data_IF_652895851558
#
_entry.id   IF_652895851558
#
_cell.length_a   1.000
_cell.length_b   1.000
_cell.length_c   1.000
_cell.angle_alpha   90.00
_cell.angle_beta   90.00
_cell.angle_gamma   90.00
#
_symmetry.space_group_name_H-M   'P 1'
#
loop_
_entity.id
_entity.type
_entity.pdbx_description
1 polymer ?
#
# COMPACT_ATOMS: atom_id res chain seq x y z
N UNK A 1 10.40 -25.74 10.98
CA UNK A 1 11.79 -25.48 10.24
C UNK A 1 12.49 -24.03 10.97
N UNK A 2 13.80 -23.49 10.94
CA UNK A 2 14.03 -22.34 11.63
C UNK A 2 14.08 -21.64 10.46
N UNK A 3 13.66 -20.38 10.94
CA UNK A 3 13.86 -18.98 9.90
C UNK A 3 15.11 -18.51 9.92
N UNK A 4 16.08 -18.31 8.67
CA UNK A 4 17.19 -17.71 8.77
C UNK A 4 16.93 -16.18 8.78
N UNK A 5 17.85 -15.54 9.46
CA UNK A 5 17.85 -13.82 9.07
C UNK A 5 19.17 -13.88 8.40
N UNK A 6 19.09 -13.36 7.13
CA UNK A 6 19.98 -13.18 6.57
C UNK A 6 20.41 -11.54 5.93
N UNK A 7 21.66 -11.26 6.10
CA UNK A 7 21.60 -9.72 5.33
C UNK A 7 22.03 -9.73 3.79
N UNK A 8 21.25 -9.19 3.35
CA UNK A 8 21.51 -8.72 1.70
C UNK A 8 22.11 -7.60 1.33
N UNK A 9 23.14 -7.65 0.46
CA UNK A 9 23.87 -6.74 0.23
C UNK A 9 23.91 -6.48 -0.97
N UNK A 10 23.52 -5.09 -1.19
CA UNK A 10 23.60 -4.63 -2.92
C UNK A 10 24.49 -3.87 -3.61
N UNK A 11 25.10 -2.89 -2.23
CA UNK A 11 26.48 -2.32 -2.58
C UNK A 11 27.40 -2.07 -1.41
N UNK A 12 28.38 -1.10 -2.02
CA UNK A 12 29.23 -0.80 -0.64
C UNK A 12 28.52 -0.20 0.70
N UNK A 13 27.70 0.31 0.64
CA UNK A 13 26.91 0.83 1.69
C UNK A 13 25.44 0.63 1.86
N UNK A 14 25.08 -0.60 1.05
CA UNK A 14 23.72 -0.57 0.43
C UNK A 14 23.26 -2.32 1.22
N UNK A 15 22.62 -2.37 2.36
CA UNK A 15 22.01 -3.88 2.74
C UNK A 15 20.83 -3.45 3.98
N UNK A 16 19.89 -4.53 3.55
CA UNK A 16 18.67 -5.15 4.23
C UNK A 16 18.54 -6.61 5.03
N UNK A 17 18.15 -7.07 5.60
CA UNK A 17 17.49 -7.92 6.23
C UNK A 17 15.99 -8.71 5.99
N UNK A 18 16.69 -10.23 5.45
CA UNK A 18 16.03 -10.98 4.44
C UNK A 18 15.70 -11.35 5.94
N UNK A 19 14.42 -12.65 5.86
CA UNK A 19 14.00 -13.87 6.94
C UNK A 19 13.78 -15.05 5.68
N UNK A 20 13.95 -16.12 5.43
CA UNK A 20 13.57 -17.52 4.91
C UNK A 20 14.18 -18.26 5.39
N UNK A 21 13.15 -19.32 5.21
CA UNK A 21 13.26 -20.57 5.74
C UNK A 21 14.38 -21.43 5.19
N UNK A 22 15.31 -22.34 5.85
CA UNK A 22 16.63 -22.82 5.27
C UNK A 22 16.18 -23.86 4.55
N UNK A 23 14.67 -24.47 4.28
CA UNK A 23 14.23 -25.33 3.34
C UNK A 23 14.31 -24.43 1.75
N UNK A 24 14.40 -23.63 1.47
CA UNK A 24 14.10 -22.93 0.29
C UNK A 24 15.24 -22.66 -1.03
N UNK A 25 15.23 -22.70 -1.36
CA UNK A 25 16.40 -22.83 -2.75
C UNK A 25 16.89 -21.05 -2.96
N UNK A 26 18.01 -21.66 -3.13
CA UNK A 26 18.72 -19.45 -3.93
C UNK A 26 17.95 -18.95 -4.45
N UNK A 27 17.52 -19.74 -5.69
CA UNK A 27 16.02 -19.00 -6.12
C UNK A 27 14.79 -18.30 -5.53
N UNK A 28 15.04 -19.07 -4.40
CA UNK A 28 13.31 -18.58 -3.91
C UNK A 28 14.14 -16.77 -3.34
N UNK A 29 15.29 -17.51 -2.41
CA UNK A 29 16.01 -15.90 -1.63
C UNK A 29 16.16 -15.38 -3.12
N UNK A 30 16.74 -15.22 -4.04
CA UNK A 30 16.63 -14.26 -5.06
C UNK A 30 15.65 -13.54 -5.75
N UNK A 31 14.27 -14.04 -5.75
CA UNK A 31 13.39 -13.93 -6.07
C UNK A 31 12.67 -13.04 -5.01
N UNK A 32 13.08 -13.44 -3.66
CA UNK A 32 13.00 -12.21 -2.47
C UNK A 32 13.86 -11.46 -2.52
N UNK A 33 14.85 -11.20 -2.54
CA UNK A 33 15.97 -9.87 -3.12
C UNK A 33 15.39 -8.84 -4.39
N UNK A 34 15.16 -9.69 -5.09
CA UNK A 34 14.16 -8.44 -6.31
C UNK A 34 13.11 -8.25 -5.87
N UNK A 35 12.20 -9.10 -4.77
CA UNK A 35 10.89 -8.42 -4.74
C UNK A 35 11.17 -7.25 -3.55
N UNK A 36 12.22 -7.28 -2.65
CA UNK A 36 12.58 -5.84 -2.11
C UNK A 36 13.23 -4.81 -2.88
N UNK A 37 14.30 -5.32 -3.91
CA UNK A 37 14.67 -4.05 -4.18
C UNK A 37 15.08 -4.58 -6.16
N UNK A 38 13.83 -4.17 -6.64
CA UNK A 38 13.86 -4.40 -8.15
C UNK A 38 15.26 -4.06 -8.79
N UNK A 39 15.70 -2.77 -8.38
CA UNK A 39 17.11 -2.28 -9.29
C UNK A 39 17.81 -2.99 -9.47
N UNK A 40 17.97 -4.55 -8.72
CA UNK A 40 19.19 -5.56 -8.57
C UNK A 40 19.17 -6.82 -9.74
N UNK A 41 17.53 -6.58 -10.33
CA UNK A 41 17.71 -7.68 -11.45
C UNK A 41 17.06 -7.17 -12.55
N UNK A 42 16.73 -5.65 -12.91
CA UNK A 42 15.66 -5.15 -14.16
C UNK A 42 15.65 -6.92 -15.12
N UNK A 43 15.92 -7.54 -15.52
CA UNK A 43 15.59 -8.79 -16.60
C UNK A 43 15.78 -10.06 -16.40
N UNK A 44 16.76 -10.19 -15.11
CA UNK A 44 16.76 -11.67 -14.70
C UNK A 44 17.10 -11.90 -13.32
N UNK A 45 16.74 -12.86 -12.30
CA UNK A 45 17.08 -12.89 -11.41
C UNK A 45 18.93 -12.80 -10.65
N UNK A 46 18.77 -12.20 -9.83
CA UNK A 46 20.19 -11.58 -9.14
C UNK A 46 21.29 -12.49 -8.59
N UNK A 47 22.33 -12.42 -9.13
CA UNK A 47 23.12 -13.21 -8.36
C UNK A 47 23.68 -12.63 -7.21
N UNK A 48 23.92 -14.17 -6.93
CA UNK A 48 24.13 -14.27 -5.25
C UNK A 48 25.17 -14.85 -4.76
N UNK A 49 26.37 -14.21 -3.99
CA UNK A 49 27.46 -14.42 -3.23
C UNK A 49 27.50 -14.78 -2.23
N UNK A 50 28.17 -15.89 -1.43
CA UNK A 50 28.22 -15.84 -0.19
C UNK A 50 29.56 -16.51 -0.15
N UNK A 51 30.27 -15.94 0.79
CA UNK A 51 31.58 -16.49 1.01
C UNK A 51 32.17 -16.16 -0.26
N UNK A 52 32.46 -15.50 -1.04
CA UNK A 52 33.23 -15.46 -2.32
C UNK A 52 32.64 -16.36 -3.20
N UNK A 53 31.64 -16.67 -2.91
CA UNK A 53 31.25 -17.71 -3.92
C UNK A 53 29.92 -17.80 -4.44
N UNK A 54 29.34 -17.84 -5.72
CA UNK A 54 28.36 -17.42 -6.14
C UNK A 54 27.49 -18.70 -6.58
N UNK A 55 26.21 -18.88 -5.82
CA UNK A 55 25.45 -19.47 -5.12
C UNK A 55 24.72 -20.24 -6.58
N UNK A 56 24.28 -21.19 -6.65
CA UNK A 56 23.61 -21.62 -8.29
C UNK A 56 21.87 -21.71 -7.71
N UNK A 57 21.28 -21.59 -8.31
CA UNK A 57 20.13 -20.96 -8.07
C UNK A 57 19.24 -22.62 -7.47
N UNK A 58 19.52 -23.77 -8.19
CA UNK A 58 18.66 -24.77 -7.52
C UNK A 58 19.51 -25.82 -6.27
N UNK A 59 20.51 -24.98 -5.73
CA UNK A 59 20.66 -25.16 -4.38
C UNK A 59 20.11 -24.83 -2.71
N UNK A 60 19.91 -25.53 -2.05
CA UNK A 60 18.80 -25.83 -0.53
C UNK A 60 19.84 -24.85 0.18
N UNK A 61 19.39 -23.89 0.78
CA UNK A 61 19.66 -22.87 1.69
C UNK A 61 20.82 -23.58 2.89
N UNK A 62 19.83 -24.61 3.19
CA UNK A 62 20.23 -24.96 4.34
C UNK A 62 22.33 -25.72 4.15
N UNK A 63 22.43 -26.30 2.71
CA UNK A 63 23.36 -26.66 2.18
C UNK A 63 24.57 -25.79 2.49
N UNK A 64 24.44 -24.46 2.16
CA UNK A 64 25.56 -23.81 1.47
C UNK A 64 26.27 -23.21 3.04
N UNK A 65 26.11 -23.48 4.30
CA UNK A 65 26.72 -23.00 5.16
C UNK A 65 26.60 -21.74 5.92
N UNK A 66 24.91 -21.13 5.44
CA UNK A 66 25.08 -19.34 5.79
C UNK A 66 24.15 -19.23 7.10
N UNK A 67 25.49 -18.90 8.21
CA UNK A 67 25.15 -18.79 9.49
C UNK A 67 24.08 -17.99 9.82
N UNK A 68 23.23 -17.46 10.58
CA UNK A 68 22.64 -16.40 11.32
C UNK A 68 23.25 -15.27 11.42
N UNK A 69 22.99 -14.36 10.89
CA UNK A 69 24.02 -12.77 10.72
C UNK A 69 25.18 -12.76 9.36
N UNK A 70 25.03 -13.89 8.95
CA UNK A 70 25.92 -13.95 7.72
C UNK A 70 25.27 -13.19 6.56
N UNK A 71 25.83 -12.74 5.79
CA UNK A 71 25.48 -11.99 4.61
C UNK A 71 25.60 -12.33 3.37
N UNK A 72 25.04 -11.73 2.31
CA UNK A 72 24.94 -12.34 1.25
C UNK A 72 24.93 -11.43 -0.08
N UNK A 73 25.67 -11.19 -0.82
CA UNK A 73 26.06 -10.43 -1.85
C UNK A 73 24.82 -10.12 -3.12
N UNK A 74 24.09 -9.03 -2.99
CA UNK A 74 23.10 -9.47 -4.72
C UNK A 74 23.41 -8.73 -5.67
N UNK A 75 24.04 -9.51 -6.75
CA UNK A 75 24.60 -8.36 -8.15
C UNK A 75 23.38 -8.25 -9.24
N UNK A 76 23.85 -7.61 -9.97
CA UNK A 76 22.75 -7.77 -11.34
C UNK A 76 23.54 -8.31 -12.00
N UNK A 77 22.74 -9.15 -12.96
CA UNK A 77 23.04 -10.26 -13.81
C UNK A 77 23.17 -9.19 -14.96
N UNK A 78 24.28 -9.06 -15.38
CA UNK A 78 25.33 -8.65 -16.59
C UNK A 78 25.45 -9.29 -17.67
N UNK A 79 24.40 -9.08 -18.82
CA UNK A 79 23.96 -10.24 -20.13
C UNK A 79 26.10 -10.74 -20.41
N UNK A 80 26.27 -11.72 -20.40
CA UNK A 80 27.83 -11.87 -21.26
C UNK A 80 27.79 -11.76 -22.63
N UNK A 81 28.16 -10.80 -22.86
CA UNK A 81 28.63 -10.84 -24.78
C UNK A 81 30.07 -11.37 -24.15
N UNK A 82 30.51 -12.09 -25.52
CA UNK A 82 31.63 -12.70 -25.09
C UNK A 82 32.71 -11.76 -26.13
N UNK A 83 34.02 -11.81 -25.46
CA UNK A 83 34.94 -11.61 -26.65
C UNK A 83 36.10 -12.56 -25.44
N UNK A 84 36.52 -13.31 -26.48
CA UNK A 84 37.99 -14.00 -26.21
C UNK A 84 39.11 -12.91 -26.27
N UNK A 85 39.99 -12.86 -25.92
CA UNK A 85 41.39 -12.77 -26.36
C UNK A 85 41.91 -11.72 -25.24
N UNK A 86 43.49 -12.14 -25.07
CA UNK A 86 44.74 -11.70 -24.39
C UNK A 86 44.75 -10.68 -23.32
N UNK A 87 45.70 -10.94 -22.29
CA UNK A 87 46.70 -11.56 -21.44
C UNK A 87 47.27 -11.39 -20.79
N UNK A 88 47.60 -11.47 -19.68
CA UNK A 88 48.91 -11.68 -18.66
C UNK A 88 49.00 -9.96 -18.43
N UNK A 89 48.89 -9.67 -17.00
CA UNK A 89 49.87 -9.51 -15.87
C UNK A 89 49.41 -9.35 -14.47
N UNK A 90 49.90 -10.18 -13.67
CA UNK A 90 49.89 -9.11 -12.34
C UNK A 90 51.77 -8.63 -12.07
N UNK A 91 51.89 -8.21 -11.43
CA UNK A 91 51.90 -8.62 -9.83
C UNK A 91 51.62 -7.32 -8.65
N UNK A 92 51.69 -8.12 -7.83
CA UNK A 92 51.75 -8.03 -6.01
C UNK A 92 52.12 -6.41 -5.52
N UNK A 93 51.55 -6.51 -4.03
CA UNK A 93 52.05 -5.96 -3.06
C UNK A 93 52.10 -4.51 -2.67
N UNK A 94 50.98 -4.37 -1.64
CA UNK A 94 51.01 -3.97 -0.23
C UNK A 94 51.68 -2.31 0.25
N UNK A 95 50.61 -1.38 0.43
CA UNK A 95 51.09 -1.24 1.79
C UNK A 95 49.74 -0.32 2.23
N UNK A 96 49.48 -0.23 3.64
CA UNK A 96 48.58 0.86 4.56
C UNK A 96 49.13 1.92 4.53
N UNK A 97 48.19 2.79 4.44
CA UNK A 97 48.04 3.96 5.72
C UNK A 97 46.99 4.67 5.99
N UNK A 98 46.42 4.86 6.98
CA UNK A 98 45.66 5.72 7.70
C UNK A 98 45.31 7.34 7.08
N UNK A 99 44.19 7.30 7.28
CA UNK A 99 43.68 8.77 7.90
C UNK A 99 42.13 9.36 7.05
N UNK A 100 41.41 8.54 8.57
CA UNK A 100 39.70 9.92 8.67
C UNK A 100 40.99 11.29 9.22
N UNK A 101 40.41 12.08 9.77
CA UNK A 101 38.89 12.66 9.81
C UNK A 101 38.07 14.18 8.94
N UNK A 102 37.24 14.02 8.05
CA UNK A 102 36.27 14.87 9.01
C UNK A 102 34.80 15.13 8.65
N UNK A 103 34.17 15.70 9.51
CA UNK A 103 32.79 15.81 9.14
C UNK A 103 32.29 16.90 8.54
N UNK A 104 31.15 16.49 7.04
CA UNK A 104 29.99 17.83 6.67
C UNK A 104 30.29 19.31 6.91
N UNK A 105 29.35 20.04 5.99
CA UNK A 105 28.77 20.66 6.02
C UNK A 105 27.65 20.56 4.70
N UNK A 106 26.25 20.78 5.09
CA UNK A 106 25.10 21.12 4.40
C UNK A 106 25.30 22.47 3.86
N UNK A 107 25.01 22.63 2.69
CA UNK A 107 25.06 23.95 1.96
C UNK A 107 23.46 23.54 0.90
N UNK A 108 22.63 24.55 1.81
CA UNK A 108 20.97 24.83 0.72
C UNK A 108 21.04 26.27 -0.11
N UNK A 109 21.14 26.52 -1.44
CA UNK A 109 20.76 27.32 -1.91
C UNK A 109 20.66 27.87 -3.37
N UNK A 110 19.17 28.00 -3.98
CA UNK A 110 19.20 28.45 -5.30
C UNK A 110 20.11 29.42 -5.73
N UNK A 111 20.92 29.97 -6.36
CA UNK A 111 21.17 31.01 -7.15
C UNK A 111 21.10 30.63 -8.71
N UNK A 112 20.96 31.39 -9.26
CA UNK A 112 20.62 31.31 -11.52
C UNK A 112 22.21 31.07 -11.77
N UNK A 113 22.51 29.56 -11.15
CA UNK A 113 23.88 29.44 -11.65
C UNK A 113 23.46 27.94 -12.61
N UNK A 114 24.19 27.52 -13.61
CA UNK A 114 24.89 26.52 -14.19
C UNK A 114 24.04 24.99 -13.41
N UNK A 115 23.43 24.34 -14.03
CA UNK A 115 23.15 22.87 -13.88
C UNK A 115 23.95 21.94 -12.90
N UNK A 116 24.20 22.06 -11.30
CA UNK A 116 24.52 20.97 -10.47
C UNK A 116 25.42 19.99 -11.65
N UNK A 117 26.54 20.10 -11.58
CA UNK A 117 27.34 19.15 -12.58
C UNK A 117 26.64 17.62 -12.05
N UNK A 118 26.84 17.17 -10.95
CA UNK A 118 26.11 15.73 -10.29
C UNK A 118 25.13 15.73 -11.04
N UNK A 119 23.49 16.32 -11.25
CA UNK A 119 22.33 16.15 -12.23
C UNK A 119 22.92 15.89 -13.61
N UNK A 120 23.57 16.77 -14.05
CA UNK A 120 24.27 16.55 -15.76
C UNK A 120 25.07 15.29 -16.05
N UNK A 121 25.68 14.81 -14.60
CA UNK A 121 26.69 13.76 -14.75
C UNK A 121 25.44 12.03 -14.50
N UNK A 122 24.79 12.34 -13.79
CA UNK A 122 23.50 11.37 -13.80
C UNK A 122 22.99 11.10 -14.86
N UNK A 123 22.31 12.33 -15.55
CA UNK A 123 21.37 12.08 -16.54
C UNK A 123 21.90 11.97 -17.94
N UNK A 124 23.54 11.84 -18.14
CA UNK A 124 24.45 11.58 -19.04
C UNK A 124 24.93 10.04 -19.19
N UNK A 125 24.70 9.69 -17.73
CA UNK A 125 24.79 8.11 -17.33
C UNK A 125 23.87 7.21 -17.55
N UNK A 126 22.79 8.21 -17.72
CA UNK A 126 21.32 7.61 -18.61
C UNK A 126 21.72 7.26 -19.98
N UNK A 127 22.69 7.44 -20.26
CA UNK A 127 22.88 7.93 -22.23
C UNK A 127 22.33 9.15 -22.71
N UNK A 128 21.89 10.60 -22.40
CA UNK A 128 21.71 11.54 -23.09
C UNK A 128 22.65 12.24 -23.09
N UNK A 129 22.90 12.59 -24.54
CA UNK A 129 23.53 13.99 -24.55
C UNK A 129 24.13 15.05 -23.87
N UNK A 130 25.01 15.38 -23.31
CA UNK A 130 25.28 16.19 -22.05
C UNK A 130 24.66 17.43 -22.30
N UNK A 131 24.88 18.57 -24.10
CA UNK A 131 24.10 19.38 -24.32
C UNK A 131 22.82 19.32 -23.99
N UNK A 132 22.17 18.64 -24.45
CA UNK A 132 20.34 18.20 -24.30
C UNK A 132 20.21 18.51 -22.61
N UNK A 133 21.02 17.66 -22.00
CA UNK A 133 20.58 17.33 -20.60
C UNK A 133 20.80 19.10 -19.95
N UNK A 134 21.73 19.44 -20.08
CA UNK A 134 21.72 20.98 -19.81
C UNK A 134 20.69 21.73 -19.95
N UNK A 135 20.34 22.04 -21.64
CA UNK A 135 18.98 22.67 -21.74
C UNK A 135 18.06 21.94 -21.08
N UNK A 136 17.71 20.79 -20.87
CA UNK A 136 16.43 20.27 -20.36
C UNK A 136 16.65 20.68 -18.77
N UNK A 137 17.87 20.53 -18.23
CA UNK A 137 17.78 20.51 -16.77
C UNK A 137 17.36 22.34 -16.55
N UNK A 138 18.17 22.90 -17.81
CA UNK A 138 17.21 25.04 -17.51
C UNK A 138 16.03 25.03 -17.56
N UNK A 139 15.37 24.20 -19.04
CA UNK A 139 13.85 24.88 -18.85
C UNK A 139 13.48 23.92 -17.79
N UNK A 140 13.92 23.15 -17.13
CA UNK A 140 13.14 22.24 -16.08
C UNK A 140 13.72 23.22 -14.50
N UNK A 141 14.15 23.81 -14.31
CA UNK A 141 14.62 24.65 -13.39
C UNK A 141 15.19 23.49 -12.49
N UNK A 142 15.90 23.06 -12.64
CA UNK A 142 17.00 22.00 -11.82
C UNK A 142 16.37 20.95 -11.59
N UNK A 143 15.13 20.09 -11.95
CA UNK A 143 14.18 19.85 -11.60
C UNK A 143 14.99 18.23 -12.38
N UNK A 144 15.14 16.95 -11.96
CA UNK A 144 15.21 16.04 -12.94
C UNK A 144 14.23 15.14 -13.44
N UNK A 145 12.97 15.07 -12.49
CA UNK A 145 11.99 14.20 -13.46
C UNK A 145 11.84 14.98 -14.63
N UNK A 146 11.58 16.49 -14.51
CA UNK A 146 10.81 16.91 -15.69
C UNK A 146 12.57 17.51 -16.73
N UNK A 147 13.03 17.04 -16.55
CA UNK A 147 14.25 17.17 -17.55
C UNK A 147 14.20 16.06 -18.14
N UNK A 148 14.47 15.22 -17.56
CA UNK A 148 13.82 13.09 -18.24
C UNK A 148 12.81 13.53 -19.25
N UNK A 149 11.35 13.82 -18.73
CA UNK A 149 10.39 14.23 -19.60
C UNK A 149 10.98 15.36 -20.65
N UNK A 150 11.06 16.37 -20.91
CA UNK A 150 11.83 16.82 -21.64
C UNK A 150 12.62 16.30 -22.89
N UNK A 151 13.41 15.66 -21.74
CA UNK A 151 14.56 14.73 -22.97
C UNK A 151 13.60 13.70 -23.45
N UNK A 152 12.61 13.22 -23.40
CA UNK A 152 12.07 12.47 -24.27
C UNK A 152 10.72 13.06 -24.99
N UNK A 153 10.26 14.21 -25.00
CA UNK A 153 8.91 14.80 -25.68
C UNK A 153 9.48 16.24 -25.72
N UNK A 154 10.49 16.56 -25.52
CA UNK A 154 10.82 18.11 -26.27
C UNK A 154 10.46 18.83 -25.64
N UNK A 155 11.45 20.25 -25.17
CA UNK A 155 10.96 21.18 -24.23
C UNK A 155 10.15 22.40 -25.33
N UNK A 156 8.83 22.20 -24.04
CA UNK A 156 7.94 23.16 -24.57
C UNK A 156 8.34 24.48 -24.98
N UNK A 157 7.89 24.91 -25.98
CA UNK A 157 7.95 26.93 -26.21
C UNK A 157 7.70 27.72 -24.92
N UNK A 158 7.02 27.34 -24.31
CA UNK A 158 6.48 28.61 -23.18
C UNK A 158 7.58 28.13 -22.04
N UNK A 159 8.21 26.74 -21.62
CA UNK A 159 9.45 26.88 -21.07
C UNK A 159 11.03 27.96 -21.62
N UNK A 160 10.42 27.62 -22.89
CA UNK A 160 12.03 28.48 -24.10
C UNK A 160 11.63 29.91 -23.23
N UNK A 161 10.61 30.52 -23.04
CA UNK A 161 10.88 32.06 -22.90
C UNK A 161 10.60 32.56 -21.35
N UNK A 162 10.94 31.52 -20.74
CA UNK A 162 11.00 32.49 -19.23
C UNK A 162 12.35 32.24 -19.00
N UNK A 163 13.48 32.65 -19.39
CA UNK A 163 14.90 32.95 -19.27
C UNK A 163 15.54 34.30 -19.58
N UNK A 164 14.46 34.90 -19.93
CA UNK A 164 14.34 36.39 -19.81
C UNK A 164 13.74 37.29 -19.16
N UNK A 165 14.14 37.30 -17.80
CA UNK A 165 13.50 38.76 -17.27
C UNK A 165 14.35 39.07 -15.68
N UNK A 166 14.69 40.01 -15.93
CA UNK A 166 15.59 40.45 -14.87
C UNK A 166 14.99 40.34 -13.31
N UNK A 167 15.59 40.36 -12.00
CA UNK A 167 15.48 40.13 -10.72
C UNK A 167 15.36 41.31 -9.94
N UNK A 168 14.22 41.92 -9.53
CA UNK A 168 14.38 43.04 -8.52
C UNK A 168 14.22 42.30 -6.95
N UNK A 169 15.71 42.77 -6.13
CA UNK A 169 15.22 41.98 -5.13
C UNK A 169 14.33 42.43 -3.58
N UNK A 170 13.61 41.66 -3.32
CA UNK A 170 13.30 42.21 -1.50
C UNK A 170 13.21 40.84 -0.68
N UNK A 171 13.67 41.75 0.55
CA UNK A 171 14.69 40.69 1.66
C UNK A 171 13.97 39.85 2.70
N UNK A 172 14.56 38.99 2.87
CA UNK A 172 14.61 37.77 4.01
C UNK A 172 14.13 38.39 5.53
N UNK A 173 13.38 38.05 6.62
CA UNK A 173 13.84 38.11 7.86
C UNK A 173 14.35 36.85 8.38
N UNK A 174 14.87 36.92 9.51
CA UNK A 174 14.94 35.57 10.35
C UNK A 174 14.21 34.75 10.72
N UNK A 175 14.89 33.38 10.79
CA UNK A 175 14.38 32.20 11.59
C UNK A 175 14.78 32.43 13.23
N UNK A 176 13.56 32.13 14.02
CA UNK A 176 13.79 31.82 14.89
C UNK A 176 13.41 30.20 15.13
N UNK A 177 14.02 29.73 16.54
CA UNK A 177 14.14 28.05 16.68
C UNK A 177 13.07 27.76 17.38
N UNK A 178 12.88 26.88 17.07
CA UNK A 178 11.64 25.68 18.09
C UNK A 178 10.61 26.06 18.75
N UNK A 179 9.20 25.99 18.13
CA UNK A 179 8.28 25.33 18.43
C UNK A 179 7.56 24.97 17.78
N UNK A 180 6.50 23.19 17.60
CA UNK A 180 6.32 22.85 16.80
C UNK A 180 5.06 23.93 15.66
N UNK A 181 4.92 23.47 14.45
CA UNK A 181 3.83 24.06 13.71
C UNK A 181 2.48 22.93 13.64
N UNK A 182 1.46 23.64 14.31
CA UNK A 182 0.13 23.23 13.73
C UNK A 182 0.14 22.92 12.41
N UNK A 183 -1.10 22.11 12.39
CA UNK A 183 -2.02 22.06 11.17
C UNK A 183 -2.32 22.97 10.13
N UNK A 184 -1.39 22.32 9.21
CA UNK A 184 -1.80 22.45 7.39
C UNK A 184 -2.67 22.80 7.48
N UNK A 185 -4.21 23.46 7.17
CA UNK A 185 -4.85 23.60 6.91
C UNK A 185 -5.75 22.53 5.42
N UNK A 186 -6.81 22.06 5.38
CA UNK A 186 -7.02 21.32 4.53
C UNK A 186 -6.92 21.93 2.98
N UNK A 187 -6.24 21.50 1.99
CA UNK A 187 -6.69 21.60 0.69
C UNK A 187 -8.52 21.42 0.18
N UNK A 188 -9.12 21.83 -0.69
CA UNK A 188 -10.23 22.03 -0.68
C UNK A 188 -11.08 21.46 -1.44
N UNK A 189 -10.24 19.49 -1.29
CA UNK A 189 -11.13 18.27 -1.73
C UNK A 189 -11.56 17.59 -1.17
N UNK A 190 -11.13 17.48 0.56
CA UNK A 190 -11.87 16.51 1.07
C UNK A 190 -11.00 15.15 0.76
N UNK A 191 -11.84 13.72 1.37
CA UNK A 191 -10.88 12.41 1.38
C UNK A 191 -11.54 12.28 -0.10
N UNK A 192 -12.38 12.49 -0.96
CA UNK A 192 -12.60 12.57 -2.00
C UNK A 192 -11.75 13.00 -3.27
N UNK A 193 -10.93 13.73 -3.00
CA UNK A 193 -9.88 14.27 -3.59
C UNK A 193 -8.32 13.58 -3.38
N UNK A 194 -7.90 12.68 -2.38
CA UNK A 194 -7.37 11.63 -2.06
C UNK A 194 -7.48 10.08 -2.75
N UNK A 195 -8.55 10.00 -2.35
CA UNK A 195 -8.99 8.77 -2.58
C UNK A 195 -9.73 8.40 -4.15
N UNK A 196 -10.29 9.63 -4.62
CA UNK A 196 -10.33 9.35 -6.26
C UNK A 196 -12.59 9.74 -5.87
N UNK A 197 -13.09 9.81 -7.11
CA UNK A 197 -14.38 9.54 -7.09
C UNK A 197 -15.29 8.31 -6.52
N UNK A 198 -14.44 7.79 -6.67
CA UNK A 198 -15.21 6.22 -6.72
C UNK A 198 -14.27 5.54 -6.30
N UNK A 199 -14.83 4.44 -5.24
CA UNK A 199 -14.15 3.08 -4.73
C UNK A 199 -14.61 2.03 -5.23
N UNK A 200 -13.93 0.66 -4.86
CA UNK A 200 -14.26 -0.32 -5.30
C UNK A 200 -14.98 -1.29 -3.96
N UNK A 201 -16.26 -1.46 -4.22
CA UNK A 201 -17.18 -2.40 -3.11
C UNK A 201 -17.35 -4.45 -3.62
N UNK A 202 -17.42 -4.57 -3.08
CA UNK A 202 -18.15 -6.17 -3.02
C UNK A 202 -19.01 -6.05 -4.12
N UNK A 203 -19.63 -4.88 -4.27
CA UNK A 203 -20.83 -5.17 -5.22
C UNK A 203 -20.62 -4.00 -6.29
N UNK A 204 -18.85 -3.72 -6.42
CA UNK A 204 -18.74 -3.01 -7.76
C UNK A 204 -18.29 -1.45 -7.36
N UNK A 205 -18.13 -0.94 -8.43
CA UNK A 205 -17.80 0.71 -7.85
C UNK A 205 -18.75 1.60 -7.33
N UNK A 206 -18.80 2.35 -6.68
CA UNK A 206 -19.03 3.17 -5.65
C UNK A 206 -19.16 4.47 -5.85
N UNK A 207 -19.99 5.79 -5.51
CA UNK A 207 -18.58 7.00 -5.13
C UNK A 207 -18.31 6.66 -3.59
N UNK A 208 -17.09 7.59 -3.81
CA UNK A 208 -16.55 7.32 -2.53
C UNK A 208 -16.89 8.13 -1.40
N UNK A 209 -17.49 9.23 -1.32
CA UNK A 209 -18.54 9.89 0.05
C UNK A 209 -19.66 8.32 0.35
N UNK A 210 -20.35 7.97 -0.89
CA UNK A 210 -21.69 6.79 -0.07
C UNK A 210 -20.70 5.58 -0.15
N UNK A 211 -19.59 5.33 -0.69
CA UNK A 211 -18.75 3.73 -0.09
C UNK A 211 -18.23 4.25 1.29
N UNK A 212 -17.71 5.15 1.88
CA UNK A 212 -17.23 5.30 2.97
C UNK A 212 -18.34 5.66 4.25
N UNK A 213 -19.69 5.61 3.73
CA UNK A 213 -20.42 5.46 4.73
C UNK A 213 -20.50 6.41 6.44
N UNK A 214 -19.79 8.00 5.56
CA UNK A 214 -19.70 8.68 6.72
C UNK A 214 -18.80 8.21 7.92
N UNK A 215 -17.77 6.86 7.86
CA UNK A 215 -16.98 6.73 8.73
C UNK A 215 -15.65 7.91 9.67
N UNK A 216 -16.15 8.22 10.49
CA UNK A 216 -14.85 9.27 11.43
C UNK A 216 -13.60 8.74 11.21
N UNK A 217 -13.37 7.77 10.92
CA UNK A 217 -12.03 7.13 10.66
C UNK A 217 -12.12 5.99 9.44
N UNK A 218 -10.86 6.24 9.02
CA UNK A 218 -10.33 5.70 7.35
C UNK A 218 -8.93 5.08 7.90
N UNK A 219 -8.61 3.88 7.34
CA UNK A 219 -7.72 3.04 7.61
C UNK A 219 -7.24 2.77 6.03
N UNK A 220 -6.22 3.45 5.43
CA UNK A 220 -5.31 2.86 4.46
C UNK A 220 -4.52 2.12 4.77
N UNK A 221 -5.04 0.74 3.89
CA UNK A 221 -4.39 -0.46 3.91
C UNK A 221 -3.65 -0.92 2.97
N UNK A 222 -2.45 -0.58 2.47
CA UNK A 222 -1.01 -0.73 1.91
C UNK A 222 -0.75 -2.49 1.64
N UNK A 223 -0.78 -2.83 0.89
CA UNK A 223 -0.56 -4.30 1.00
C UNK A 223 -0.77 -5.20 -0.57
N UNK A 224 -0.24 -6.46 -0.55
CA UNK A 224 -0.02 -6.83 -1.79
C UNK A 224 0.29 -8.20 -1.34
N UNK A 225 -0.35 -8.92 -2.64
CA UNK A 225 -0.36 -10.72 -2.59
C UNK A 225 0.76 -11.40 -2.92
N UNK A 226 1.42 -10.94 -3.31
CA UNK A 226 3.32 -11.24 -3.22
C UNK A 226 3.96 -11.50 -2.06
N UNK A 227 3.49 -9.96 -1.08
CA UNK A 227 4.30 -10.05 0.05
C UNK A 227 4.02 -10.85 1.38
N UNK A 228 4.86 -11.86 1.41
CA UNK A 228 4.59 -12.71 2.67
C UNK A 228 4.30 -11.82 3.98
N UNK A 229 4.62 -10.80 4.20
CA UNK A 229 3.79 -10.13 6.07
C UNK A 229 2.78 -9.72 5.61
N UNK A 230 2.38 -9.20 4.33
CA UNK A 230 1.03 -9.13 3.96
C UNK A 230 0.10 -10.11 4.13
N UNK A 231 0.61 -11.51 3.38
CA UNK A 231 -0.35 -12.17 3.55
C UNK A 231 -0.84 -13.29 5.33
N UNK A 232 0.80 -12.93 6.08
CA UNK A 232 0.36 -13.55 7.52
C UNK A 232 -0.34 -12.18 8.50
N UNK A 233 -0.52 -10.63 7.62
CA UNK A 233 -1.27 -9.77 8.26
C UNK A 233 -3.00 -9.72 8.09
N UNK A 234 -3.10 -9.83 7.07
CA UNK A 234 -4.61 -9.69 7.02
C UNK A 234 -5.53 -10.75 6.85
N UNK A 235 -5.27 -11.94 7.46
CA UNK A 235 -6.01 -12.93 8.23
C UNK A 235 -5.93 -12.31 9.44
N UNK A 236 -5.48 -11.92 9.95
CA UNK A 236 -5.17 -11.05 11.62
C UNK A 236 -6.58 -10.03 11.36
N UNK A 237 -6.45 -8.86 10.46
CA UNK A 237 -6.78 -7.78 10.21
C UNK A 237 -8.74 -7.91 10.03
N UNK A 238 -8.87 -9.22 8.89
CA UNK A 238 -9.93 -9.75 8.66
C UNK A 238 -10.92 -10.80 9.98
N UNK A 239 -9.81 -11.35 10.54
CA UNK A 239 -10.55 -11.90 11.80
C UNK A 239 -10.59 -11.09 12.89
N UNK A 240 -9.90 -9.56 13.54
CA UNK A 240 -10.46 -8.33 14.21
C UNK A 240 -11.57 -8.04 13.84
N UNK A 241 -11.96 -7.67 12.53
CA UNK A 241 -12.82 -7.06 11.94
C UNK A 241 -14.84 -7.95 11.84
N UNK A 242 -14.31 -8.99 11.79
CA UNK A 242 -15.34 -9.86 11.50
C UNK A 242 -15.90 -10.31 12.88
N UNK A 243 -17.42 -10.13 12.71
CA UNK A 243 -17.96 -10.54 14.33
C UNK A 243 -18.39 -9.50 14.86
N UNK A 244 -17.50 -8.12 14.73
CA UNK A 244 -17.79 -6.85 15.48
C UNK A 244 -18.10 -5.50 14.34
N UNK A 245 -19.29 -4.52 14.77
CA UNK A 245 -19.74 -4.05 13.80
C UNK A 245 -19.01 -2.80 14.10
N UNK A 246 -17.48 -1.97 13.10
CA UNK A 246 -17.40 -0.85 13.64
C UNK A 246 -17.62 0.78 12.30
N UNK A 247 -19.15 0.92 12.87
CA UNK A 247 -19.49 1.95 11.50
C UNK A 247 -18.74 3.43 11.39
N UNK A 248 -17.75 3.70 12.64
CA UNK A 248 -16.80 4.75 12.61
C UNK A 248 -16.08 4.08 11.78
N UNK A 249 -15.41 2.97 11.04
CA UNK A 249 -14.50 2.56 10.87
C UNK A 249 -14.36 2.30 9.55
N UNK A 250 -13.80 2.74 8.21
CA UNK A 250 -13.70 2.55 6.94
C UNK A 250 -12.40 1.94 6.97
N UNK A 251 -12.10 0.90 6.17
CA UNK A 251 -10.56 0.08 5.65
C UNK A 251 -10.57 0.07 4.35
N UNK A 252 -10.06 0.78 3.42
CA UNK A 252 -10.02 0.72 2.10
C UNK A 252 -8.25 0.41 1.62
N UNK A 253 -8.38 -0.39 1.47
CA UNK A 253 -7.32 -1.52 0.27
C UNK A 253 -6.93 -0.67 -0.83
N UNK A 254 -5.36 -0.30 -0.73
CA UNK A 254 -4.16 0.31 -1.32
C UNK A 254 -3.33 -1.20 -1.90
N UNK A 255 -3.59 -1.37 -2.81
CA UNK A 255 -2.90 -2.83 -4.00
C UNK A 255 -1.88 -2.02 -4.57
N UNK A 256 -0.73 -2.92 -3.49
CA UNK A 256 0.52 -2.76 -4.59
C UNK A 256 1.03 -4.22 -5.25
N UNK A 257 -0.09 -4.78 -5.87
CA UNK A 257 -0.44 -5.89 -6.72
C UNK A 257 0.57 -5.17 -8.45
N UNK A 258 0.85 -6.03 -8.93
CA UNK A 258 1.61 -5.78 -10.06
C UNK A 258 0.53 -5.85 -11.19
N UNK A 259 -0.47 -6.64 -11.30
CA UNK A 259 -1.36 -7.22 -12.34
C UNK A 259 -2.75 -7.09 -11.44
N UNK A 260 -3.79 -7.04 -12.88
CA UNK A 260 -5.35 -7.02 -12.07
C UNK A 260 -5.63 -8.73 -11.74
N UNK A 261 -5.14 -9.63 -11.62
CA UNK A 261 -5.85 -11.19 -11.26
C UNK A 261 -5.20 -10.96 -10.00
N UNK A 262 -4.09 -11.16 -9.61
CA UNK A 262 -3.29 -11.03 -8.04
C UNK A 262 -4.17 -9.93 -7.40
N UNK A 263 -4.62 -8.35 -7.84
CA UNK A 263 -5.41 -7.60 -7.34
C UNK A 263 -6.52 -8.42 -6.90
N UNK A 264 -7.65 -8.74 -7.87
CA UNK A 264 -8.72 -9.62 -7.83
C UNK A 264 -8.87 -10.60 -6.74
N UNK A 265 -8.19 -11.51 -6.57
CA UNK A 265 -7.30 -12.74 -6.02
C UNK A 265 -7.58 -11.78 -4.84
N UNK A 266 -6.64 -11.43 -3.97
CA UNK A 266 -6.39 -10.72 -2.50
C UNK A 266 -7.53 -10.20 -2.39
N UNK A 267 -8.02 -9.29 -3.08
CA UNK A 267 -9.38 -8.21 -2.96
C UNK A 267 -10.09 -9.49 -2.12
N UNK A 268 -10.55 -10.69 -3.19
CA UNK A 268 -11.54 -11.26 -2.44
C UNK A 268 -11.79 -12.10 -1.51
N UNK A 269 -10.44 -11.62 -0.49
CA UNK A 269 -10.37 -12.36 0.82
C UNK A 269 -10.49 -11.48 1.66
N UNK A 270 -10.37 -10.22 1.77
CA UNK A 270 -10.95 -9.01 2.30
C UNK A 270 -12.57 -8.47 2.04
N UNK A 271 -13.19 -8.21 3.63
CA UNK A 271 -14.59 -7.73 3.64
C UNK A 271 -14.26 -5.89 2.83
N UNK A 272 -13.46 -5.37 2.88
CA UNK A 272 -13.81 -4.14 2.87
C UNK A 272 -13.81 -3.28 1.46
N UNK A 273 -13.48 -2.03 1.62
CA UNK A 273 -13.28 -1.38 0.07
C UNK A 273 -11.97 -1.43 -0.46
N UNK A 274 -11.81 -1.35 -1.73
CA UNK A 274 -10.59 -1.02 -2.39
C UNK A 274 -10.32 0.36 -2.95
N UNK A 275 -9.25 1.22 -3.20
CA UNK A 275 -9.02 2.08 -4.38
C UNK A 275 -9.49 0.98 -5.95
N UNK A 276 -9.79 1.69 -7.10
CA UNK A 276 -9.31 0.93 -8.08
C UNK A 276 -8.40 0.36 -8.46
N UNK A 277 -8.38 -0.56 -8.95
CA UNK A 277 -6.46 -0.75 -9.50
C UNK A 277 -6.70 -0.18 -10.95
N UNK A 278 -5.12 0.01 -11.06
CA UNK A 278 -4.62 0.85 -12.33
C UNK A 278 -4.91 2.33 -12.04
N UNK A 279 -5.63 2.87 -10.92
CA UNK A 279 -6.07 4.34 -10.92
C UNK A 279 -4.59 5.62 -10.53
N UNK A 280 -5.11 6.50 -10.70
CA UNK A 280 -4.01 7.31 -10.05
C UNK A 280 -3.63 7.38 -9.21
N UNK A 281 -4.85 7.39 -8.01
CA UNK A 281 -4.81 7.39 -6.63
C UNK A 281 -3.90 6.16 -5.66
N UNK A 282 -4.41 5.11 -6.56
CA UNK A 282 -3.35 3.47 -6.47
C UNK A 282 -2.16 4.37 -6.45
N UNK A 283 -1.47 4.70 -7.39
CA UNK A 283 -0.10 5.39 -8.01
C UNK A 283 0.25 6.29 -6.69
N UNK A 284 -0.20 7.35 -6.83
CA UNK A 284 0.38 8.85 -5.71
C UNK A 284 0.20 8.08 -4.43
N UNK A 285 -1.18 7.73 -4.01
CA UNK A 285 -1.28 7.27 -2.26
C UNK A 285 0.44 7.04 -1.39
N UNK A 286 0.72 6.18 -1.96
CA UNK A 286 2.15 5.71 -1.28
C UNK A 286 3.05 6.73 -1.45
N UNK A 287 3.29 7.28 -2.47
CA UNK A 287 4.48 8.70 -2.46
C UNK A 287 3.54 9.85 -1.41
N UNK A 288 2.63 9.62 -1.75
CA UNK A 288 1.89 10.92 -0.68
C UNK A 288 1.93 10.58 0.87
N UNK A 289 1.76 9.69 1.55
CA UNK A 289 2.00 8.92 2.97
C UNK A 289 3.35 8.37 3.24
N UNK A 290 4.23 8.85 1.88
CA UNK A 290 5.73 8.20 2.50
C UNK A 290 5.69 6.67 2.57
N UNK A 291 5.04 5.57 1.90
CA UNK A 291 4.98 4.13 2.24
C UNK A 291 6.21 3.41 1.84
N UNK A 292 7.14 3.62 2.79
CA UNK A 292 8.66 2.66 2.77
C UNK A 292 8.29 0.98 2.47
N UNK A 293 7.18 0.44 2.67
CA UNK A 293 7.02 -0.97 3.05
C UNK A 293 5.34 -1.86 3.34
N UNK A 294 5.44 -2.62 2.84
CA UNK A 294 4.23 -2.94 2.96
C UNK A 294 4.29 -4.50 3.97
N UNK A 295 3.36 -4.97 4.76
CA UNK A 295 2.01 -4.26 4.80
C UNK A 295 2.69 -2.97 5.61
N UNK A 296 1.20 -1.89 5.16
CA UNK A 296 1.12 -0.31 6.06
C UNK A 296 -0.17 0.21 6.42
N UNK A 297 -0.48 0.55 7.49
CA UNK A 297 -1.95 0.67 7.53
C UNK A 297 -1.78 2.10 8.30
N UNK A 298 -2.21 3.39 6.87
CA UNK A 298 -2.14 4.73 7.44
C UNK A 298 -3.52 5.23 8.14
N UNK A 299 -3.99 5.52 8.88
CA UNK A 299 -4.88 5.99 9.85
C UNK A 299 -5.44 7.84 9.40
N UNK A 300 -6.64 7.82 9.14
CA UNK A 300 -7.23 9.42 8.76
C UNK A 300 -8.39 9.82 9.58
N UNK A 301 -8.29 11.13 9.50
CA UNK A 301 -9.33 11.14 9.90
C UNK A 301 -10.49 11.51 8.92
N UNK A 302 -11.60 10.76 8.91
CA UNK A 302 -12.58 10.23 8.11
C UNK A 302 -13.49 12.33 7.57
N UNK A 303 -13.28 12.43 8.27
CA UNK A 303 -13.91 14.02 7.50
C UNK A 303 -13.14 14.70 6.82
N UNK A 304 -12.07 14.95 7.78
CA UNK A 304 -10.88 16.36 7.09
C UNK A 304 -9.60 15.46 5.71
N UNK A 305 -9.35 14.35 6.43
CA UNK A 305 -8.52 13.45 5.59
C UNK A 305 -7.16 13.40 6.23
N UNK A 306 -7.08 14.32 7.16
CA UNK A 306 -6.07 14.10 7.78
C UNK A 306 -5.70 12.95 8.01
N UNK A 307 -4.07 12.48 8.20
CA UNK A 307 -3.62 11.83 8.94
C UNK A 307 -3.37 11.98 10.52
N UNK A 308 -3.65 10.68 10.97
CA UNK A 308 -4.03 10.38 12.48
C UNK A 308 -2.46 9.83 12.60
N UNK A 309 -2.24 8.84 11.75
CA UNK A 309 -0.90 7.86 12.66
C UNK A 309 -0.54 7.74 10.85
N UNK A 310 0.75 6.77 10.39
CA UNK A 310 1.12 6.15 10.28
C UNK A 310 1.48 4.78 10.62
N UNK A 311 1.35 4.71 11.35
CA UNK A 311 1.90 3.03 12.70
C UNK A 311 0.78 2.38 12.78
N UNK A 312 -0.38 2.36 11.99
CA UNK A 312 -1.57 1.59 12.42
C UNK A 312 -1.34 0.28 12.56
N UNK A 313 -1.00 -0.37 11.73
CA UNK A 313 -0.27 -2.20 11.98
C UNK A 313 0.67 -2.02 14.02
N UNK A 314 1.27 -1.28 13.93
CA UNK A 314 2.24 -1.24 14.91
C UNK A 314 0.93 -1.16 16.52
N UNK A 315 0.15 -0.04 16.38
CA UNK A 315 -1.11 0.09 16.66
C UNK A 315 -1.70 -0.81 16.89
N UNK A 316 -2.39 -1.53 16.32
CA UNK A 316 -2.96 -2.80 16.37
C UNK A 316 -2.51 -3.78 16.91
N UNK A 317 -0.88 -4.21 16.52
CA UNK A 317 -0.48 -5.06 17.30
C UNK A 317 -0.28 -4.95 18.90
N UNK A 318 0.08 -3.61 19.29
CA UNK A 318 -0.23 -3.60 20.29
C UNK A 318 -0.96 -3.53 21.62
N UNK A 319 -2.32 -3.09 20.85
CA UNK A 319 -3.50 -3.51 21.50
C UNK A 319 -3.98 -5.12 21.16
N UNK A 320 -3.25 -5.84 20.84
CA UNK A 320 -3.40 -7.13 20.28
C UNK A 320 -4.88 -7.62 19.45
N UNK A 321 -4.57 -6.36 18.81
CA UNK A 321 -6.51 -6.32 17.74
C UNK A 321 -7.59 -6.01 17.93
N UNK A 322 -7.06 -5.09 19.51
CA UNK A 322 -8.37 -4.73 19.77
C UNK A 322 -8.82 -3.00 19.46
N UNK A 323 -9.63 -3.87 18.42
CA UNK A 323 -10.21 -2.26 16.94
C UNK A 323 -10.70 -1.57 17.94
N UNK A 324 -11.24 -1.44 19.34
CA UNK A 324 -12.24 -0.54 19.48
C UNK A 324 -10.95 0.74 20.80
N UNK A 325 -10.30 -0.41 21.52
CA UNK A 325 -9.07 0.80 21.57
C UNK A 325 -8.06 1.57 20.45
N UNK A 326 -8.12 0.92 19.50
CA UNK A 326 -7.64 1.54 18.43
C UNK A 326 -8.27 2.72 18.06
N UNK A 327 -9.81 3.09 17.75
CA UNK A 327 -10.54 3.71 17.21
C UNK A 327 -10.48 4.88 18.70
N UNK A 328 -10.26 3.93 20.12
CA UNK A 328 -10.11 5.11 20.66
C UNK A 328 -9.24 6.37 20.70
N UNK A 329 -7.79 5.44 20.47
CA UNK A 329 -6.46 6.30 20.35
C UNK A 329 -6.37 6.72 19.27
N UNK A 330 -7.35 6.70 18.08
CA UNK A 330 -7.65 7.53 16.63
C UNK A 330 -8.88 8.94 16.72
N UNK A 331 -8.82 8.94 18.26
CA UNK A 331 -10.03 9.91 18.25
C UNK A 331 -11.44 9.57 17.72
N UNK A 332 -11.83 7.95 16.90
CA UNK A 332 -12.78 8.04 16.52
C UNK A 332 -14.28 8.40 18.39
N UNK A 333 -14.82 8.80 17.82
CA UNK A 333 -15.98 9.39 18.96
C UNK A 333 -16.63 7.45 19.50
N UNK A 334 -16.79 7.56 20.75
CA UNK A 334 -16.88 6.37 21.01
C UNK A 334 -18.34 5.81 20.43
N UNK A 335 -18.53 4.69 19.88
CA UNK A 335 -19.73 3.95 19.36
C UNK A 335 -20.98 4.33 20.23
N UNK A 336 -21.69 5.10 19.45
CA UNK A 336 -23.30 5.90 20.21
C UNK A 336 -23.66 4.44 20.71
N UNK A 337 -24.00 4.41 22.44
CA UNK A 337 -24.26 3.17 22.44
C UNK A 337 -25.59 3.09 21.79
N UNK A 338 -25.73 2.53 20.81
CA UNK A 338 -27.46 1.67 21.30
C UNK A 338 -27.77 1.20 22.22
N UNK A 339 -28.20 1.84 23.01
CA UNK A 339 -28.84 1.79 24.13
C UNK A 339 -29.39 0.00 24.97
N UNK A 340 -28.20 -0.77 24.96
CA UNK A 340 -29.16 -2.15 25.51
C UNK A 340 -29.94 -2.05 27.04
N UNK A 341 -31.23 -1.49 26.47
CA UNK A 341 -31.75 -1.60 27.48
C UNK A 341 -31.92 -2.96 28.46
N UNK A 342 -31.73 -2.60 29.91
CA UNK A 342 -31.54 -3.18 30.76
C UNK A 342 -32.83 -4.64 31.00
N UNK A 343 -33.04 -5.15 31.36
CA UNK A 343 -33.54 -6.16 31.79
C UNK A 343 -34.16 -5.47 33.10
N UNK A 344 -35.85 -5.12 32.15
CA UNK A 344 -36.50 -5.20 33.44
C UNK A 344 -37.97 -6.02 33.41
N UNK A 345 -38.10 -6.43 35.14
CA UNK A 345 -39.25 -7.53 35.03
C UNK A 345 -40.24 -6.87 34.65
N UNK A 346 -41.44 -7.60 34.20
CA UNK A 346 -42.86 -6.65 33.59
C UNK A 346 -43.49 -6.67 34.83
N UNK A 347 -44.14 -5.56 35.14
CA UNK A 347 -45.36 -4.68 35.95
C UNK A 347 -46.16 -4.12 35.10
N UNK A 348 -47.18 -4.39 34.26
CA UNK A 348 -48.27 -3.80 33.87
C UNK A 348 -48.34 -2.44 33.95
N UNK A 349 -48.77 -1.34 32.90
CA UNK A 349 -49.82 -1.17 33.04
C UNK A 349 -50.90 -0.78 31.84
N UNK A 350 -51.87 -0.41 32.46
CA UNK A 350 -53.04 -0.37 31.06
C UNK A 350 -53.55 0.76 30.51
N UNK A 351 -54.06 0.58 29.68
CA UNK A 351 -54.76 1.80 28.28
C UNK A 351 -53.42 2.31 27.20
N UNK A 352 -54.09 1.76 26.14
CA UNK A 352 -54.01 2.38 24.79
C UNK A 352 -54.38 4.03 24.38
N UNK A 353 -53.92 4.59 23.29
CA UNK A 353 -53.52 3.68 21.71
C UNK A 353 -52.60 4.34 20.95
N UNK A 354 -52.24 3.99 20.82
CA UNK A 354 -50.95 4.36 19.09
C UNK A 354 -51.29 3.03 17.97
N UNK A 355 -51.57 3.56 17.03
CA UNK A 355 -52.16 3.22 15.57
C UNK A 355 -52.10 1.53 15.60
N UNK A 356 -52.59 1.04 14.92
CA UNK A 356 -52.49 -0.31 14.15
C UNK A 356 -51.24 -0.86 13.36
N UNK A 357 -51.34 -2.01 14.11
CA UNK A 357 -50.14 -2.98 13.20
C UNK A 357 -51.06 -3.24 12.21
N UNK A 358 -50.34 -3.69 11.03
CA UNK A 358 -50.97 -4.84 10.06
C UNK A 358 -51.01 -6.02 10.26
N UNK A 359 -51.74 -7.10 9.18
CA UNK A 359 -51.75 -8.09 10.01
C UNK A 359 -50.87 -9.19 10.40
N UNK A 360 -50.50 -10.17 11.25
CA UNK A 360 -49.88 -10.85 11.96
C UNK A 360 -49.55 -11.41 10.11
N UNK A 361 -48.50 -11.99 10.13
CA UNK A 361 -47.81 -12.76 9.10
C UNK A 361 -48.56 -14.23 8.80
N UNK A 362 -49.31 -14.65 7.68
CA UNK A 362 -49.93 -15.39 7.16
C UNK A 362 -48.93 -17.24 7.82
N UNK A 363 -49.95 -17.86 8.24
CA UNK A 363 -48.86 -19.31 8.48
C UNK A 363 -48.60 -19.68 6.79
N UNK A 364 -47.17 -20.37 7.02
CA UNK A 364 -46.28 -20.62 5.94
C UNK A 364 -47.30 -22.43 5.65
N UNK A 365 -47.65 -21.66 4.51
CA UNK A 365 -48.03 -23.24 3.50
C UNK A 365 -46.98 -24.15 3.06
N UNK A 366 -46.50 -25.31 3.70
CA UNK A 366 -45.68 -26.00 3.98
C UNK A 366 -45.64 -26.89 1.94
N UNK A 367 -46.92 -27.19 1.93
CA UNK A 367 -47.48 -28.24 0.53
C UNK A 367 -47.33 -27.23 -0.52
N UNK A 368 -47.69 -25.60 -0.43
CA UNK A 368 -47.70 -24.96 -1.65
C UNK A 368 -45.89 -24.54 -1.78
N UNK A 369 -45.57 -24.56 -0.54
CA UNK A 369 -43.81 -23.93 -0.73
C UNK A 369 -43.25 -25.40 -1.81
N UNK A 370 -43.51 -26.80 -0.81
CA UNK A 370 -42.72 -28.01 -2.25
C UNK A 370 -43.08 -28.14 -3.07
N UNK A 371 -44.68 -27.67 -3.53
CA UNK A 371 -44.97 -27.82 -5.04
C UNK A 371 -44.41 -26.36 -6.00
N UNK A 372 -44.20 -25.25 -5.09
CA UNK A 372 -43.49 -24.36 -6.01
C UNK A 372 -41.57 -24.38 -5.95
N UNK A 373 -41.03 -25.36 -4.93
CA UNK A 373 -40.21 -25.72 -5.74
C UNK A 373 -39.78 -26.72 -6.06
N UNK A 374 -40.86 -28.17 -6.12
CA UNK A 374 -40.60 -28.48 -7.21
C UNK A 374 -40.76 -28.32 -8.88
N UNK A 375 -41.34 -27.30 -8.97
CA UNK A 375 -42.17 -26.56 -10.52
C UNK A 375 -40.39 -26.47 -11.11
N UNK A 376 -39.83 -25.53 -9.87
CA UNK A 376 -38.69 -24.49 -10.13
C UNK A 376 -37.59 -25.55 -10.75
N UNK A 377 -37.58 -26.29 -10.18
CA UNK A 377 -36.60 -27.83 -10.07
C UNK A 377 -36.16 -28.24 -11.78
N UNK A 378 -38.08 -28.37 -12.13
CA UNK A 378 -38.11 -28.59 -13.88
C UNK A 378 -37.71 -27.88 -14.78
N UNK A 379 -37.58 -26.24 -14.11
CA UNK A 379 -36.76 -25.18 -15.34
C UNK A 379 -35.60 -25.27 -15.89
N UNK A 380 -35.18 -24.43 -16.90
CA UNK A 380 -33.83 -24.38 -16.94
C UNK A 380 -32.86 -23.23 -16.20
N UNK A 381 -31.68 -24.30 -16.59
CA UNK A 381 -31.22 -23.14 -14.80
C UNK A 381 -30.70 -21.32 -15.24
N UNK A 382 -31.54 -20.68 -16.76
CA UNK A 382 -31.14 -19.55 -16.59
C UNK A 382 -33.00 -18.60 -15.80
N UNK A 383 -33.90 -19.58 -16.00
CA UNK A 383 -35.30 -19.59 -15.72
C UNK A 383 -34.75 -19.74 -13.20
N UNK A 384 -34.49 -20.91 -13.19
CA UNK A 384 -33.61 -20.89 -11.72
C UNK A 384 -32.70 -19.97 -10.80
N UNK A 385 -31.66 -19.46 -12.15
CA UNK A 385 -30.50 -18.59 -10.91
C UNK A 385 -30.84 -17.59 -10.48
N UNK A 386 -32.05 -16.46 -11.13
CA UNK A 386 -32.69 -15.15 -10.63
C UNK A 386 -33.74 -15.82 -9.05
N UNK A 387 -34.32 -17.16 -9.40
CA UNK A 387 -35.20 -17.37 -7.97
C UNK A 387 -34.30 -17.61 -6.80
N UNK A 388 -32.85 -18.62 -6.91
CA UNK A 388 -32.26 -18.83 -5.83
C UNK A 388 -31.22 -17.42 -5.91
N UNK A 389 -30.76 -16.84 -6.19
CA UNK A 389 -30.37 -15.37 -6.61
C UNK A 389 -30.70 -14.70 -5.35
N UNK A 390 -32.35 -14.59 -5.35
CA UNK A 390 -33.70 -13.54 -4.35
C UNK A 390 -33.55 -14.87 -3.66
N UNK A 391 -33.68 -15.50 -3.22
CA UNK A 391 -33.22 -16.67 -1.88
C UNK A 391 -32.55 -16.49 -1.05
N UNK A 392 -31.54 -16.69 -1.83
CA UNK A 392 -29.88 -16.24 -0.71
C UNK A 392 -30.15 -14.75 -0.63
N UNK A 393 -30.11 -13.58 -0.99
CA UNK A 393 -30.07 -12.47 -0.54
C UNK A 393 -31.62 -12.23 0.40
N UNK A 394 -32.37 -12.92 0.53
CA UNK A 394 -33.87 -12.84 1.46
C UNK A 394 -32.78 -13.25 2.46
N UNK A 395 -32.54 -14.76 2.49
CA UNK A 395 -32.24 -15.36 3.52
C UNK A 395 -30.96 -14.66 4.65
N UNK A 396 -29.87 -14.12 3.78
CA UNK A 396 -28.79 -13.29 3.86
C UNK A 396 -29.58 -12.15 4.85
N UNK A 397 -30.49 -11.31 4.24
CA UNK A 397 -31.23 -10.21 5.19
C UNK A 397 -31.19 -10.72 6.52
N UNK A 398 -32.10 -11.85 6.10
CA UNK A 398 -32.88 -12.36 7.43
C UNK A 398 -32.23 -12.76 8.52
N UNK A 399 -30.94 -13.33 8.35
CA UNK A 399 -29.83 -13.89 9.21
C UNK A 399 -29.12 -12.45 9.76
N UNK A 400 -29.04 -11.29 9.09
CA UNK A 400 -28.42 -9.61 8.98
C UNK A 400 -29.25 -9.27 9.65
N UNK A 401 -30.65 -8.97 9.94
CA UNK A 401 -32.07 -8.35 10.46
C UNK A 401 -32.43 -9.27 11.02
N UNK A 402 -32.69 -10.11 11.72
CA UNK A 402 -33.49 -11.13 11.95
C UNK A 402 -35.09 -10.72 13.18
N UNK A 403 -35.03 -9.35 13.36
CA UNK A 403 -36.41 -8.63 14.13
C UNK A 403 -37.16 -7.53 12.97
N UNK A 404 -36.51 -8.18 11.73
CA UNK A 404 -37.55 -7.13 10.58
C UNK A 404 -38.50 -7.17 10.06
N UNK A 405 -39.70 -7.27 10.49
CA UNK A 405 -40.98 -7.59 10.40
C UNK A 405 -41.47 -8.00 8.65
N UNK A 406 -40.72 -7.33 7.70
CA UNK A 406 -40.57 -7.75 6.62
C UNK A 406 -40.28 -8.70 5.90
N UNK A 407 -39.24 -9.29 6.49
CA UNK A 407 -38.81 -10.75 6.48
C UNK A 407 -39.73 -11.82 7.05
#
# INVERSE_FOLDING_TARGET
MAPLQIKIRVGSFDSFPIEIDDGETVEDLAVAVLSMRPEVGEEDLPRLVHKGKVLKLEQVLKDLGIQLGDFVVAASSASKKQAEGLGSSAPSRASAQSQAPAAVPLDSGATGESPPETLVLELCAMGFDRPKVLQALQAAFNNPDRAVEYLFSGIPAAAATAAAAPAAAAAAPASPAAAAPAAAAPAAGGLEALLGPQLLTKTGLQNSRQALGGASVVALYFSGHWCPPCRAFTPQLVAALTGNRFPQLAVVFVSSDRDQASFQSYYGEMPWLAVPFGSMQQQMLGAHFQVRGIPCLVVLDGQTGRQITADGIGEMRRTNFNIEACLASWGAPPASPVVAAVQDKPSEPSAAPKKAGGPPPAPIDEDRCKAALARVADETWEVQEPFFKTGLKVLENTLQTPDEIKF
#
